data_IF_597464418546
#
_entry.id   IF_597464418546
#
_cell.length_a   1.000
_cell.length_b   1.000
_cell.length_c   1.000
_cell.angle_alpha   90.00
_cell.angle_beta   90.00
_cell.angle_gamma   90.00
#
_symmetry.space_group_name_H-M   'P 1'
#
loop_
_entity.id
_entity.type
_entity.pdbx_description
1 polymer ?
#
# COMPACT_ATOMS: atom_id res chain seq x y z
N UNK A 1 37.17 12.55 -24.87
CA UNK A 1 36.21 13.38 -25.21
C UNK A 1 35.64 13.89 -23.94
N UNK A 2 36.20 15.06 -23.74
CA UNK A 2 35.97 15.64 -22.48
C UNK A 2 34.00 16.74 -22.36
N UNK A 3 33.64 16.92 -23.76
CA UNK A 3 32.29 17.81 -23.65
C UNK A 3 31.21 16.50 -23.86
N UNK A 4 31.30 15.11 -24.06
CA UNK A 4 30.07 14.24 -24.10
C UNK A 4 30.48 14.07 -22.72
N UNK A 5 31.43 13.66 -21.89
CA UNK A 5 31.09 13.75 -20.42
C UNK A 5 30.39 13.93 -19.44
N UNK A 6 30.75 15.78 -19.85
CA UNK A 6 30.24 16.78 -19.37
C UNK A 6 28.42 17.39 -19.34
N UNK A 7 28.17 16.37 -20.82
CA UNK A 7 26.54 16.37 -21.76
C UNK A 7 26.22 15.50 -21.20
N UNK A 8 26.77 14.38 -20.57
CA UNK A 8 26.45 13.02 -19.81
C UNK A 8 25.99 13.59 -18.24
N UNK A 9 26.61 13.66 -17.53
CA UNK A 9 26.92 13.99 -16.34
C UNK A 9 25.50 15.70 -16.14
N UNK A 10 25.20 16.41 -17.15
CA UNK A 10 24.05 17.03 -17.40
C UNK A 10 23.01 16.30 -17.76
N UNK A 11 22.87 15.51 -18.31
CA UNK A 11 21.76 14.27 -18.78
C UNK A 11 20.98 14.03 -17.44
N UNK A 12 22.24 13.20 -16.73
CA UNK A 12 21.78 12.43 -15.08
C UNK A 12 21.58 12.97 -14.01
N UNK A 13 22.58 14.16 -13.98
CA UNK A 13 21.58 15.20 -13.11
C UNK A 13 20.27 15.34 -13.33
N UNK A 14 19.69 16.14 -14.91
CA UNK A 14 18.52 15.90 -15.24
C UNK A 14 17.38 15.25 -14.96
N UNK A 15 18.27 13.77 -15.35
CA UNK A 15 17.22 12.73 -14.95
C UNK A 15 16.81 12.20 -13.80
N UNK A 16 17.92 12.85 -12.62
CA UNK A 16 17.96 12.50 -10.90
C UNK A 16 16.45 13.41 -10.78
N UNK A 17 16.84 14.90 -11.27
CA UNK A 17 15.51 16.17 -11.05
C UNK A 17 14.23 15.50 -11.24
N UNK A 18 13.84 15.27 -12.44
CA UNK A 18 12.91 15.07 -12.63
C UNK A 18 11.97 13.45 -12.30
N UNK A 19 13.20 12.74 -11.66
CA UNK A 19 12.61 11.18 -11.00
C UNK A 19 12.12 11.89 -9.55
N UNK A 20 12.74 12.49 -9.06
CA UNK A 20 12.80 13.70 -7.73
C UNK A 20 11.18 14.04 -7.70
N UNK A 21 10.84 15.32 -8.77
CA UNK A 21 9.88 15.67 -8.85
C UNK A 21 8.80 14.90 -9.32
N UNK A 22 8.77 13.49 -9.72
CA UNK A 22 8.05 12.88 -10.04
C UNK A 22 7.73 12.06 -8.76
N UNK A 23 8.39 11.37 -8.08
CA UNK A 23 8.25 10.86 -6.70
C UNK A 23 7.46 11.78 -5.87
N UNK A 24 7.51 13.50 -6.05
CA UNK A 24 6.98 14.27 -4.95
C UNK A 24 5.20 14.33 -5.50
N UNK A 25 5.27 14.54 -6.57
CA UNK A 25 4.05 14.81 -7.03
C UNK A 25 3.08 13.50 -6.73
N UNK A 26 3.89 12.25 -7.02
CA UNK A 26 2.68 10.89 -6.43
C UNK A 26 2.79 10.91 -5.41
N UNK A 27 3.81 11.27 -4.46
CA UNK A 27 3.13 11.34 -3.24
C UNK A 27 2.05 12.20 -2.72
N UNK A 28 2.44 13.97 -3.29
CA UNK A 28 1.27 14.36 -3.18
C UNK A 28 0.01 13.96 -3.64
N UNK A 29 -0.13 13.42 -5.35
CA UNK A 29 -1.35 13.01 -5.62
C UNK A 29 -1.95 11.59 -4.73
N UNK A 30 -1.21 11.20 -3.67
CA UNK A 30 -2.01 10.11 -3.02
C UNK A 30 -2.23 10.97 -1.64
N UNK A 31 -1.71 11.48 -1.09
CA UNK A 31 -2.27 11.89 -0.02
C UNK A 31 -3.42 12.82 0.17
N UNK A 32 -3.88 13.77 -1.34
CA UNK A 32 -5.31 14.23 -1.29
C UNK A 32 -6.13 13.14 -1.82
N UNK A 33 -5.77 12.52 -2.59
CA UNK A 33 -7.03 11.43 -2.42
C UNK A 33 -6.87 10.40 -1.51
N UNK A 34 -5.96 10.57 -0.11
CA UNK A 34 -6.74 9.94 1.42
C UNK A 34 -7.02 10.77 1.91
N UNK A 35 -7.31 11.95 1.73
CA UNK A 35 -7.28 13.25 2.14
C UNK A 35 -9.29 13.80 2.00
N UNK A 36 -9.41 13.40 0.56
CA UNK A 36 -11.01 13.06 -0.18
C UNK A 36 -11.55 11.96 0.38
N UNK A 37 -10.84 11.23 0.56
CA UNK A 37 -11.63 9.42 1.53
C UNK A 37 -12.04 9.90 2.29
N UNK A 38 -11.29 10.20 3.26
CA UNK A 38 -11.23 10.35 4.34
C UNK A 38 -12.50 11.74 5.08
N UNK A 39 -12.60 12.85 4.52
CA UNK A 39 -13.49 13.79 4.37
C UNK A 39 -14.84 13.24 3.52
N UNK A 40 -15.03 12.41 2.56
CA UNK A 40 -16.10 11.93 2.35
C UNK A 40 -16.72 11.25 3.43
N UNK A 41 -15.86 10.45 3.94
CA UNK A 41 -16.51 9.31 5.73
C UNK A 41 -16.86 9.98 6.46
N UNK A 42 -16.10 11.13 6.74
CA UNK A 42 -16.67 12.05 7.38
C UNK A 42 -17.71 12.82 7.53
N UNK A 43 -18.52 13.15 6.61
CA UNK A 43 -19.60 13.53 5.90
C UNK A 43 -20.53 12.46 6.09
N UNK A 44 -20.20 11.14 5.90
CA UNK A 44 -21.11 10.60 5.59
C UNK A 44 -21.61 9.94 7.36
N UNK A 45 -20.96 10.22 8.14
CA UNK A 45 -20.66 9.90 9.48
C UNK A 45 -21.75 11.24 10.21
N UNK A 46 -21.57 12.41 9.87
CA UNK A 46 -22.19 13.53 10.22
C UNK A 46 -23.56 12.98 10.20
N UNK A 47 -23.18 12.65 8.97
CA UNK A 47 -24.98 12.84 8.10
C UNK A 47 -25.76 11.44 9.26
N UNK A 48 -24.84 10.69 9.49
CA UNK A 48 -25.78 9.45 10.32
C UNK A 48 -25.83 9.66 11.74
N UNK A 49 -24.91 10.93 12.21
CA UNK A 49 -25.22 11.23 13.41
C UNK A 49 -26.36 12.04 13.57
N UNK A 50 -26.87 13.29 12.57
CA UNK A 50 -27.73 13.96 12.44
C UNK A 50 -29.02 13.31 12.28
N UNK A 51 -29.27 11.82 11.24
CA UNK A 51 -30.13 10.74 11.25
C UNK A 51 -31.08 10.71 12.55
N UNK A 52 -29.32 9.94 13.51
CA UNK A 52 -29.40 9.50 15.07
C UNK A 52 -30.30 10.67 16.00
N UNK A 53 -29.80 12.10 15.85
CA UNK A 53 -30.01 13.19 16.45
C UNK A 53 -31.39 13.51 16.51
N UNK A 54 -31.86 13.35 15.02
CA UNK A 54 -33.32 14.03 14.58
C UNK A 54 -34.56 13.28 15.47
N UNK A 55 -34.57 11.59 15.52
CA UNK A 55 -35.76 11.49 16.39
C UNK A 55 -36.65 10.96 15.86
N UNK A 56 -36.20 10.77 14.37
CA UNK A 56 -37.49 10.38 13.39
C UNK A 56 -36.88 9.01 12.95
N UNK A 57 -38.14 7.96 13.58
CA UNK A 57 -37.76 6.73 13.26
C UNK A 57 -38.91 6.11 12.48
N UNK A 58 -38.51 6.56 10.99
CA UNK A 58 -39.87 6.44 9.91
C UNK A 58 -38.33 5.17 9.10
N UNK A 59 -39.47 4.02 8.14
CA UNK A 59 -38.70 3.41 7.58
C UNK A 59 -38.15 4.23 6.86
N UNK A 60 -38.55 4.80 6.13
CA UNK A 60 -37.51 5.83 5.42
C UNK A 60 -36.16 6.61 5.34
N UNK A 61 -36.21 6.56 7.16
CA UNK A 61 -34.78 7.20 7.95
C UNK A 61 -34.18 5.68 8.10
N UNK A 62 -34.55 4.25 8.45
CA UNK A 62 -33.74 3.57 8.45
C UNK A 62 -32.90 3.17 6.98
N UNK A 63 -34.03 2.80 6.06
CA UNK A 63 -33.24 2.56 4.81
C UNK A 63 -32.21 3.67 4.50
N UNK A 64 -32.27 5.10 4.94
CA UNK A 64 -31.24 5.92 4.61
C UNK A 64 -30.00 5.82 5.07
N UNK A 65 -30.47 5.64 6.85
CA UNK A 65 -28.94 4.93 7.42
C UNK A 65 -28.58 3.65 6.84
N UNK A 66 -28.76 2.72 6.34
CA UNK A 66 -28.83 1.43 5.85
C UNK A 66 -27.74 1.99 5.03
N UNK A 67 -28.26 2.53 3.62
CA UNK A 67 -27.32 3.02 2.40
C UNK A 67 -26.44 4.34 2.58
N UNK A 68 -26.61 4.85 3.71
CA UNK A 68 -25.15 5.75 4.42
C UNK A 68 -24.26 4.72 5.21
N UNK A 69 -24.73 3.60 6.03
CA UNK A 69 -23.51 3.24 6.54
C UNK A 69 -23.32 1.58 5.57
N UNK A 70 -23.68 1.54 3.87
CA UNK A 70 -22.84 0.71 3.14
C UNK A 70 -22.07 1.66 2.36
N UNK A 71 -22.65 2.85 1.85
CA UNK A 71 -21.45 3.48 0.94
C UNK A 71 -20.32 4.10 1.97
N UNK A 72 -20.80 4.71 3.47
CA UNK A 72 -19.42 4.35 4.35
C UNK A 72 -18.48 3.34 4.45
N UNK A 73 -19.10 1.77 4.44
CA UNK A 73 -17.80 0.80 3.99
C UNK A 73 -17.57 0.70 3.08
N UNK A 74 -17.67 0.86 1.65
CA UNK A 74 -17.00 0.88 0.62
C UNK A 74 -16.02 2.50 0.22
N UNK A 75 -16.51 2.94 0.73
CA UNK A 75 -14.93 4.48 1.15
C UNK A 75 -14.14 3.83 2.05
N UNK A 76 -14.18 3.00 3.16
CA UNK A 76 -13.52 2.69 3.85
C UNK A 76 -12.53 1.89 3.38
N UNK A 77 -13.38 0.81 2.61
CA UNK A 77 -12.57 -0.40 1.69
C UNK A 77 -11.49 0.24 0.89
N UNK A 78 -11.76 1.59 -0.04
CA UNK A 78 -10.86 2.32 -0.69
C UNK A 78 -10.14 2.85 -0.09
N UNK A 79 -10.37 3.23 1.49
CA UNK A 79 -9.14 4.07 2.10
C UNK A 79 -8.02 3.18 2.64
N UNK A 80 -8.49 2.08 2.71
CA UNK A 80 -7.49 1.18 2.93
C UNK A 80 -6.35 0.47 2.26
N UNK A 81 -7.02 0.38 1.00
CA UNK A 81 -6.61 0.15 -0.38
C UNK A 81 -5.63 1.20 -0.65
N UNK A 82 -5.98 2.73 -0.50
CA UNK A 82 -5.13 3.68 -0.56
C UNK A 82 -3.94 3.80 0.14
N UNK A 83 -4.29 3.59 1.33
CA UNK A 83 -3.04 3.61 2.50
C UNK A 83 -1.96 2.66 2.52
N UNK A 84 -2.89 1.39 1.76
CA UNK A 84 -1.70 0.01 1.60
C UNK A 84 -0.81 0.73 0.02
N UNK A 85 -1.36 1.35 -0.82
CA UNK A 85 -0.70 2.21 -2.19
C UNK A 85 0.40 3.14 -1.71
N UNK A 86 -0.16 3.79 -0.58
CA UNK A 86 0.73 4.96 0.05
C UNK A 86 2.19 4.01 0.29
N UNK A 87 2.29 3.30 1.10
CA UNK A 87 3.32 2.54 2.13
C UNK A 87 3.97 2.10 0.44
N UNK A 88 3.55 1.11 -0.36
CA UNK A 88 4.21 1.07 -1.48
C UNK A 88 4.53 1.82 -2.21
N UNK A 89 4.18 3.31 -2.29
CA UNK A 89 5.08 4.37 -2.98
C UNK A 89 6.08 5.07 -2.55
N UNK A 90 5.48 4.91 -1.23
CA UNK A 90 6.62 5.44 -0.07
C UNK A 90 7.94 4.38 0.01
N UNK A 91 7.78 3.09 -0.19
CA UNK A 91 8.91 2.39 -0.60
C UNK A 91 9.76 2.38 -2.08
N UNK A 92 8.77 2.83 -2.34
CA UNK A 92 9.14 2.92 -4.15
C UNK A 92 10.45 4.22 -4.32
N UNK A 93 9.97 5.25 -4.09
CA UNK A 93 10.54 6.56 -3.81
C UNK A 93 11.63 7.24 -2.80
N UNK A 94 11.59 5.96 -1.60
CA UNK A 94 12.96 6.37 -0.55
C UNK A 94 13.54 6.25 -1.14
N UNK A 95 14.69 7.07 -1.39
CA UNK A 95 15.86 7.49 -1.98
C UNK A 95 16.93 6.20 -1.55
N UNK A 96 17.66 5.12 -1.86
CA UNK A 96 18.54 4.57 -1.40
C UNK A 96 19.68 5.53 -0.66
N UNK A 97 20.08 5.20 0.49
CA UNK A 97 20.87 6.31 0.91
C UNK A 97 22.58 6.33 0.56
N UNK A 98 22.67 7.45 0.13
CA UNK A 98 23.63 7.98 -0.99
C UNK A 98 25.04 6.42 -1.02
N UNK A 99 25.42 5.41 -1.91
CA UNK A 99 26.08 5.11 -2.03
C UNK A 99 27.34 6.19 -2.58
N UNK A 100 28.27 6.19 -0.92
CA UNK A 100 29.17 6.67 -0.97
C UNK A 100 30.45 5.41 -1.55
N UNK A 101 30.65 6.30 -2.95
CA UNK A 101 32.32 5.57 -3.81
C UNK A 101 32.95 6.86 -4.04
N UNK A 102 34.51 6.07 -4.50
CA UNK A 102 35.46 5.63 -3.60
C UNK A 102 36.71 6.08 -3.17
N UNK A 103 36.58 5.55 -1.77
CA UNK A 103 38.15 6.53 -1.38
C UNK A 103 38.39 6.35 0.15
N UNK A 104 37.32 5.97 0.66
CA UNK A 104 37.80 5.37 2.71
C UNK A 104 37.92 4.29 3.12
N UNK A 105 38.63 3.61 3.18
CA UNK A 105 38.98 2.53 3.88
C UNK A 105 37.72 2.31 4.99
N UNK A 106 37.08 1.04 4.61
CA UNK A 106 36.13 0.78 6.05
C UNK A 106 36.28 -0.59 5.91
N UNK A 107 36.82 -1.11 6.83
CA UNK A 107 36.48 -2.88 6.99
C UNK A 107 35.01 -3.24 6.81
N UNK A 108 34.98 -4.12 6.13
CA UNK A 108 33.69 -5.35 5.93
C UNK A 108 33.53 -5.80 7.05
N UNK A 109 32.23 -5.35 7.73
CA UNK A 109 32.01 -6.20 8.97
C UNK A 109 30.52 -7.16 7.95
N UNK A 110 30.81 -8.42 7.82
CA UNK A 110 29.86 -9.82 7.67
C UNK A 110 28.25 -9.55 7.65
N UNK A 111 27.62 -8.76 8.45
CA UNK A 111 26.41 -8.25 8.99
C UNK A 111 25.31 -8.16 7.92
N UNK A 112 25.78 -7.46 6.65
CA UNK A 112 24.78 -7.06 5.90
C UNK A 112 23.69 -7.75 4.74
N UNK A 113 24.28 -9.14 4.73
CA UNK A 113 23.75 -10.12 3.56
C UNK A 113 22.64 -11.14 4.42
N UNK A 114 21.90 -10.78 5.10
CA UNK A 114 20.58 -11.55 5.67
C UNK A 114 19.59 -10.87 4.94
N UNK A 115 19.64 -10.57 4.16
CA UNK A 115 17.81 -10.05 3.74
C UNK A 115 17.34 -10.82 2.27
N UNK A 116 18.31 -11.08 1.12
CA UNK A 116 18.20 -11.69 0.22
C UNK A 116 17.95 -13.60 -0.14
N UNK A 117 17.04 -13.72 1.20
CA UNK A 117 16.55 -15.49 0.84
C UNK A 117 15.36 -15.22 1.57
N UNK A 118 14.32 -15.14 0.42
CA UNK A 118 12.84 -14.87 1.08
C UNK A 118 12.33 -15.20 -0.69
N UNK A 119 12.78 -15.97 -1.37
CA UNK A 119 12.23 -16.75 -2.57
C UNK A 119 12.43 -17.65 -2.78
N UNK A 120 11.92 -19.20 -1.89
CA UNK A 120 11.67 -20.15 -2.15
C UNK A 120 11.23 -21.17 -0.70
N UNK A 121 10.58 -21.34 -0.57
CA UNK A 121 9.32 -22.14 -0.17
C UNK A 121 7.80 -22.41 -0.63
N UNK A 122 7.74 -22.71 -1.07
CA UNK A 122 6.18 -23.47 -1.55
C UNK A 122 6.48 -24.96 -0.85
N UNK A 123 5.82 -24.74 0.31
CA UNK A 123 5.24 -26.03 1.63
C UNK A 123 4.19 -26.55 0.56
N UNK A 124 4.82 -28.11 0.30
CA UNK A 124 4.10 -28.65 -0.37
C UNK A 124 3.99 -29.76 0.59
N UNK A 125 2.99 -29.61 1.49
CA UNK A 125 2.29 -30.38 2.77
C UNK A 125 0.52 -30.47 2.84
N UNK A 126 0.13 -30.52 1.94
CA UNK A 126 -1.29 -31.45 2.78
C UNK A 126 -1.98 -32.21 1.38
N UNK A 127 -1.67 -33.22 1.17
CA UNK A 127 -2.23 -34.56 0.85
C UNK A 127 -1.71 -35.41 2.03
N UNK A 128 -2.78 -36.09 1.99
CA UNK A 128 -3.08 -37.48 2.93
C UNK A 128 -2.61 -37.87 4.40
N UNK A 129 -4.39 -36.78 4.79
CA UNK A 129 -4.52 -37.52 6.01
C UNK A 129 -6.59 -37.23 5.60
N UNK A 130 -6.88 -38.04 4.64
CA UNK A 130 -8.38 -38.88 4.99
C UNK A 130 -8.65 -39.95 3.75
N UNK A 131 -7.89 -41.47 4.55
CA UNK A 131 -8.04 -42.49 4.06
C UNK A 131 -7.98 -43.57 4.83
N UNK A 132 -8.56 -43.51 6.10
CA UNK A 132 -8.95 -44.74 6.67
C UNK A 132 -10.13 -45.60 7.81
N UNK A 133 -10.79 -45.20 6.80
CA UNK A 133 -12.12 -46.03 7.50
C UNK A 133 -12.78 -47.15 6.39
N UNK A 134 -11.69 -48.19 6.28
CA UNK A 134 -11.91 -49.22 5.41
C UNK A 134 -12.59 -49.92 6.12
N UNK A 135 -14.13 -50.32 5.49
CA UNK A 135 -14.73 -51.79 4.98
C UNK A 135 -15.56 -52.35 6.54
N UNK A 136 -16.78 -52.53 5.87
CA UNK A 136 -17.45 -54.08 5.83
C UNK A 136 -18.96 -53.35 4.76
N UNK A 137 -19.01 -54.07 3.78
CA UNK A 137 -19.56 -55.29 3.33
C UNK A 137 -21.21 -55.68 3.85
N UNK A 138 -21.75 -55.86 3.29
CA UNK A 138 -21.69 -56.88 2.29
C UNK A 138 -23.53 -57.02 1.11
N UNK A 139 -23.62 -57.93 -0.17
CA UNK A 139 -24.37 -58.15 -0.40
C UNK A 139 -26.10 -57.54 -0.88
#
# INVERSE_FOLDING_TARGET
>A
CRPLLTRLQQLERRLTQLLDERGEHLQELTQMKQEALEAAVSEKDAHLALLEVSGLRTARHAEEADQLRADRKRLMDRLKLENEHSMRLLQEYTPPPPLNTPGDNVSLSASSLSSLQGFSQIDQDQLDNDERTGSDSSV
#
